data_IF_230486709049
#
_entry.id   IF_230486709049
#
_cell.length_a   1.000
_cell.length_b   1.000
_cell.length_c   1.000
_cell.angle_alpha   90.00
_cell.angle_beta   90.00
_cell.angle_gamma   90.00
#
_symmetry.space_group_name_H-M   'P 1'
#
loop_
_entity.id
_entity.type
_entity.pdbx_description
1 polymer ?
#
# COMPACT_ATOMS: atom_id res chain seq x y z
N UNK A 1 7.44 -2.09 -2.50
CA UNK A 1 7.29 -1.00 -3.34
C UNK A 1 5.52 -0.96 -4.06
N UNK A 2 5.10 0.03 -3.75
CA UNK A 2 3.55 -0.35 -4.56
C UNK A 2 3.84 0.75 -5.52
N UNK A 3 2.50 0.95 -6.65
CA UNK A 3 2.66 2.04 -7.65
C UNK A 3 1.03 2.46 -8.30
N UNK A 4 1.12 2.82 -9.28
CA UNK A 4 -0.23 3.48 -9.70
C UNK A 4 -0.01 2.86 -11.33
N UNK A 5 -0.34 1.84 -11.95
CA UNK A 5 0.06 1.60 -13.43
C UNK A 5 -0.79 2.58 -13.98
N UNK A 6 -0.47 3.34 -15.11
CA UNK A 6 -0.79 4.29 -15.66
C UNK A 6 -0.98 4.49 -17.48
N UNK A 7 -0.95 2.87 -17.26
CA UNK A 7 -0.81 2.52 -19.19
C UNK A 7 1.04 2.86 -19.95
N UNK A 8 0.90 2.46 -21.19
CA UNK A 8 1.99 2.40 -21.85
C UNK A 8 3.09 1.97 -21.28
N UNK A 9 3.01 1.12 -20.43
CA UNK A 9 4.28 1.35 -19.53
C UNK A 9 4.89 1.51 -18.63
N UNK A 10 3.81 2.43 -18.29
CA UNK A 10 4.51 3.84 -17.00
C UNK A 10 3.77 3.32 -16.16
N UNK A 11 4.55 3.79 -14.81
CA UNK A 11 3.79 3.73 -13.20
C UNK A 11 4.18 4.47 -12.74
N UNK A 12 3.29 5.23 -11.87
CA UNK A 12 3.39 6.48 -11.30
C UNK A 12 3.61 6.19 -9.45
N UNK A 13 4.35 6.37 -8.95
CA UNK A 13 4.51 5.38 -7.61
C UNK A 13 5.62 7.30 -6.52
N UNK A 14 5.57 6.60 -5.36
CA UNK A 14 5.88 7.43 -4.27
C UNK A 14 7.28 6.40 -4.11
N UNK A 15 8.73 7.65 -3.96
CA UNK A 15 9.93 6.85 -3.60
C UNK A 15 10.40 7.15 -2.89
N UNK A 16 11.21 6.57 -1.81
CA UNK A 16 11.75 6.87 -0.97
C UNK A 16 13.48 7.51 -1.24
N UNK A 17 13.52 8.46 -0.93
CA UNK A 17 15.09 9.28 -1.16
C UNK A 17 16.13 7.94 -0.63
N UNK A 18 16.79 7.13 -1.90
CA UNK A 18 17.89 5.86 -2.00
C UNK A 18 19.35 7.31 -1.76
N UNK A 19 19.86 7.42 -0.73
CA UNK A 19 21.07 8.09 -1.10
C UNK A 19 22.17 7.00 -1.74
N UNK A 20 22.23 7.72 -3.36
CA UNK A 20 22.91 7.24 -4.36
C UNK A 20 24.60 7.15 -3.63
N UNK A 21 24.83 5.51 -3.52
CA UNK A 21 26.24 5.01 -2.97
C UNK A 21 27.03 6.23 -3.63
N UNK A 22 27.85 7.07 -3.02
CA UNK A 22 28.39 7.48 -3.76
C UNK A 22 30.11 7.43 -4.43
N UNK A 23 29.20 7.52 -5.55
CA UNK A 23 30.30 6.77 -6.76
C UNK A 23 29.87 6.33 -8.10
N UNK A 24 28.52 6.18 -8.41
CA UNK A 24 28.06 5.54 -9.69
C UNK A 24 26.97 7.04 -9.99
N UNK A 25 27.74 6.81 -11.32
CA UNK A 25 26.57 8.06 -12.41
C UNK A 25 25.39 7.42 -12.44
N UNK A 26 24.47 7.55 -11.65
CA UNK A 26 23.00 7.44 -12.18
C UNK A 26 22.54 7.64 -13.42
N UNK A 27 23.20 7.44 -14.66
CA UNK A 27 22.70 7.69 -16.55
C UNK A 27 20.93 7.48 -15.82
N UNK A 28 20.00 8.47 -16.71
CA UNK A 28 18.34 8.42 -17.01
C UNK A 28 18.74 7.40 -17.71
N UNK A 29 17.26 6.79 -17.45
CA UNK A 29 16.48 5.47 -17.97
C UNK A 29 16.46 6.00 -19.31
N UNK A 30 16.96 4.96 -20.42
CA UNK A 30 17.08 5.70 -21.83
C UNK A 30 15.53 5.10 -22.18
N UNK A 31 14.48 4.54 -21.56
CA UNK A 31 13.08 4.68 -22.02
C UNK A 31 12.38 5.37 -21.38
N UNK A 32 12.49 5.50 -20.21
CA UNK A 32 11.58 6.80 -19.58
C UNK A 32 12.24 8.14 -19.01
N UNK A 33 13.45 8.37 -19.15
CA UNK A 33 14.27 9.92 -18.95
C UNK A 33 14.35 9.79 -17.21
N UNK A 34 14.37 8.94 -16.65
CA UNK A 34 14.11 8.64 -15.27
C UNK A 34 15.61 8.75 -14.59
N UNK A 35 15.95 9.72 -13.99
CA UNK A 35 17.29 10.09 -12.88
C UNK A 35 16.67 9.55 -11.56
N UNK A 36 17.10 9.08 -10.66
CA UNK A 36 17.36 8.82 -9.58
C UNK A 36 18.06 10.59 -9.19
N UNK A 37 17.01 10.66 -7.88
CA UNK A 37 17.23 12.38 -7.20
C UNK A 37 17.48 12.43 -5.85
N UNK A 38 17.89 12.76 -5.14
CA UNK A 38 18.11 13.07 -3.44
C UNK A 38 17.49 13.57 -2.88
N UNK A 39 15.87 13.51 -3.62
CA UNK A 39 14.50 14.27 -2.88
C UNK A 39 13.83 13.32 -2.79
N UNK A 40 12.42 12.43 -1.63
CA UNK A 40 11.70 12.28 -1.81
C UNK A 40 10.64 12.61 -2.66
N UNK A 41 9.96 12.22 -3.65
CA UNK A 41 8.83 12.79 -4.61
C UNK A 41 8.48 11.31 -5.29
N UNK A 42 7.00 11.93 -5.62
CA UNK A 42 6.14 11.28 -6.77
C UNK A 42 7.24 11.45 -7.55
N UNK A 43 7.13 10.12 -8.59
CA UNK A 43 7.77 9.94 -9.93
C UNK A 43 7.48 9.16 -10.99
N UNK A 44 7.12 9.21 -12.16
CA UNK A 44 6.87 8.05 -13.51
C UNK A 44 8.23 7.90 -14.28
N UNK A 45 7.90 6.43 -13.61
CA UNK A 45 9.06 5.35 -14.35
C UNK A 45 8.58 4.47 -15.26
N UNK A 46 9.29 3.71 -16.28
CA UNK A 46 8.74 2.51 -16.91
C UNK A 46 8.44 1.53 -16.10
N UNK A 47 8.02 0.26 -16.18
CA UNK A 47 7.85 -1.47 -15.48
C UNK A 47 8.85 -1.34 -15.51
N UNK A 48 10.35 -1.61 -15.66
CA UNK A 48 11.66 -1.94 -15.39
C UNK A 48 12.35 -1.10 -14.52
N UNK A 49 12.30 0.29 -14.79
CA UNK A 49 12.59 0.54 -13.51
C UNK A 49 11.89 1.02 -12.10
N UNK A 50 10.82 0.53 -12.06
CA UNK A 50 9.77 0.10 -10.94
C UNK A 50 10.44 -0.90 -10.67
N UNK A 51 10.47 -2.10 -11.14
CA UNK A 51 10.54 -3.39 -10.77
C UNK A 51 12.24 -3.72 -10.21
N UNK A 52 13.67 -2.89 -11.01
CA UNK A 52 14.22 -2.30 -10.55
C UNK A 52 14.95 -1.85 -8.61
N UNK A 53 13.37 -1.16 -8.95
CA UNK A 53 13.57 -0.08 -7.48
C UNK A 53 13.23 -0.90 -6.49
N UNK A 54 12.38 -2.21 -6.13
CA UNK A 54 12.28 -2.74 -5.15
C UNK A 54 13.59 -3.18 -4.85
N UNK A 55 13.73 -2.86 -3.73
CA UNK A 55 14.97 -3.14 -2.63
C UNK A 55 15.61 -4.76 -2.63
N UNK A 56 14.34 -5.60 -3.00
CA UNK A 56 15.21 -6.86 -3.73
C UNK A 56 15.07 -7.23 -5.05
N UNK A 57 16.22 -6.68 -6.24
CA UNK A 57 16.30 -7.71 -7.20
C UNK A 57 15.87 -9.53 -7.13
N UNK A 58 15.02 -9.47 -8.11
CA UNK A 58 14.09 -10.79 -8.28
C UNK A 58 13.01 -10.86 -7.39
N UNK A 59 11.96 -9.84 -7.53
CA UNK A 59 10.83 -9.41 -6.83
C UNK A 59 9.79 -9.30 -7.99
N UNK A 60 8.94 -10.44 -8.22
CA UNK A 60 7.95 -10.23 -9.43
C UNK A 60 7.28 -9.12 -9.46
N UNK A 61 6.28 -8.69 -10.13
CA UNK A 61 5.64 -7.70 -10.42
C UNK A 61 3.67 -8.64 -9.50
N UNK A 62 3.17 -7.82 -8.27
CA UNK A 62 2.36 -8.37 -8.36
C UNK A 62 0.94 -7.71 -8.69
N UNK A 63 -0.36 -7.88 -9.18
CA UNK A 63 -1.72 -6.95 -9.06
C UNK A 63 -2.29 -6.93 -7.83
N UNK A 64 -2.15 -5.93 -7.25
CA UNK A 64 -3.13 -5.69 -5.83
C UNK A 64 -4.64 -5.57 -6.00
N UNK A 65 -5.10 -6.82 -5.80
CA UNK A 65 -7.39 -6.42 -6.00
C UNK A 65 -7.77 -6.13 -4.60
N UNK A 66 -8.68 -5.07 -5.39
CA UNK A 66 -9.37 -4.20 -4.67
C UNK A 66 -11.34 -4.64 -4.87
N UNK A 67 -11.86 -4.83 -3.64
CA UNK A 67 -13.06 -5.00 -3.41
C UNK A 67 -13.25 -6.72 -3.00
N UNK A 68 -12.38 -7.89 -2.59
CA UNK A 68 -12.08 -8.97 -2.45
C UNK A 68 -12.58 -9.16 -0.96
N UNK A 69 -13.38 -10.01 -0.64
CA UNK A 69 -13.45 -10.49 1.21
C UNK A 69 -11.88 -10.89 1.62
N UNK A 70 -11.46 -10.93 2.57
CA UNK A 70 -10.55 -12.22 3.23
C UNK A 70 -10.42 -13.40 2.88
N UNK A 71 -11.35 -14.00 2.57
CA UNK A 71 -11.52 -15.51 2.61
C UNK A 71 -11.38 -15.69 0.77
N UNK A 72 -11.34 -14.20 0.46
CA UNK A 72 -10.79 -14.58 -1.25
C UNK A 72 -9.33 -14.75 -1.36
N UNK A 73 -9.06 -13.69 -0.66
CA UNK A 73 -7.62 -13.22 -0.77
C UNK A 73 -7.01 -14.76 -0.31
N UNK A 74 -7.35 -15.29 0.65
CA UNK A 74 -7.17 -16.15 1.44
C UNK A 74 -6.50 -17.17 0.49
N UNK A 75 -8.07 -18.10 -0.18
CA UNK A 75 -8.14 -18.43 -1.18
C UNK A 75 -6.88 -18.63 -2.38
N UNK A 76 -7.00 -16.99 -2.72
CA UNK A 76 -6.17 -16.93 -4.03
C UNK A 76 -5.02 -16.93 -4.01
N UNK A 77 -4.40 -16.80 -2.62
CA UNK A 77 -3.04 -16.28 -2.03
C UNK A 77 -2.56 -15.28 -2.85
N UNK A 78 -3.39 -14.25 -2.63
CA UNK A 78 -2.89 -12.95 -3.26
C UNK A 78 -3.35 -12.01 -2.84
N UNK A 79 -2.43 -10.99 -2.97
CA UNK A 79 -2.18 -9.61 -2.52
C UNK A 79 -3.58 -9.08 -2.73
N UNK A 80 -4.64 -9.06 -1.70
CA UNK A 80 -6.19 -8.03 -1.81
C UNK A 80 -6.48 -7.01 -0.57
N UNK A 81 -7.65 -6.43 -0.69
CA UNK A 81 -8.26 -6.10 0.09
C UNK A 81 -9.63 -5.74 -0.37
N UNK A 82 -10.34 -5.72 0.83
CA UNK A 82 -12.00 -5.48 1.13
C UNK A 82 -12.19 -3.88 0.27
N UNK A 83 -11.70 -2.72 0.51
CA UNK A 83 -11.91 -1.72 0.06
C UNK A 83 -11.72 -1.79 -1.25
N UNK A 84 -13.26 -1.17 -1.62
CA UNK A 84 -13.31 -0.76 -3.03
C UNK A 84 -12.65 0.09 -3.57
N UNK A 85 -12.10 -0.17 -5.17
CA UNK A 85 -11.54 1.22 -5.99
C UNK A 85 -12.54 1.82 -6.47
N UNK A 86 -12.02 3.04 -6.39
CA UNK A 86 -12.66 4.33 -7.72
C UNK A 86 -12.41 3.15 -8.89
N UNK A 87 -12.99 3.81 -10.17
CA UNK A 87 -12.83 3.90 -11.66
C UNK A 87 -11.61 4.08 -12.03
N UNK A 88 -11.18 3.06 -13.11
CA UNK A 88 -9.88 3.20 -13.86
C UNK A 88 -9.26 4.41 -14.01
N UNK A 89 -9.90 5.25 -14.36
CA UNK A 89 -9.65 6.57 -15.22
C UNK A 89 -9.53 7.46 -14.01
N UNK A 90 -10.41 7.62 -12.72
CA UNK A 90 -10.01 8.51 -11.55
C UNK A 90 -8.68 8.42 -10.91
N UNK A 91 -8.86 6.99 -10.70
CA UNK A 91 -7.45 6.76 -9.94
C UNK A 91 -6.01 7.09 -10.93
N UNK A 92 -6.19 7.06 -12.79
CA UNK A 92 -5.47 7.32 -13.12
C UNK A 92 -5.21 9.11 -13.21
N UNK A 93 -6.15 9.30 -13.36
CA UNK A 93 -6.39 10.55 -13.18
C UNK A 93 -5.80 11.30 -11.91
N UNK A 94 -6.30 10.80 -10.49
CA UNK A 94 -5.63 11.36 -9.38
C UNK A 94 -4.21 11.33 -9.38
N UNK A 95 -3.59 9.98 -9.86
CA UNK A 95 -2.25 9.72 -9.86
C UNK A 95 -1.59 11.11 -10.78
N UNK A 96 -1.70 10.83 -12.08
CA UNK A 96 -1.32 12.17 -12.95
C UNK A 96 -1.63 13.45 -12.23
N UNK A 97 -2.09 13.74 -11.40
CA UNK A 97 -2.54 15.49 -10.76
C UNK A 97 -1.45 15.51 -9.85
N UNK A 98 -1.62 14.75 -9.01
CA UNK A 98 -0.13 14.74 -7.89
C UNK A 98 1.18 14.54 -8.24
N UNK A 99 1.27 13.57 -9.22
CA UNK A 99 2.79 13.88 -10.00
C UNK A 99 3.30 15.07 -10.39
N UNK A 100 2.05 15.88 -11.42
CA UNK A 100 2.00 17.12 -11.61
C UNK A 100 2.04 18.35 -10.80
N UNK A 101 1.45 17.96 -9.50
CA UNK A 101 1.36 19.00 -8.73
C UNK A 101 2.80 19.31 -8.18
N UNK A 102 4.15 18.57 -8.54
CA UNK A 102 5.70 18.77 -8.35
C UNK A 102 5.76 18.57 -6.69
N UNK A 103 5.00 17.05 -6.26
CA UNK A 103 5.34 16.94 -4.89
C UNK A 103 4.46 17.56 -3.30
N UNK A 104 3.47 17.98 -4.00
CA UNK A 104 2.76 18.13 -2.79
C UNK A 104 1.50 17.49 -1.98
N UNK A 105 2.32 15.75 -2.45
CA UNK A 105 1.98 14.80 -1.33
C UNK A 105 2.03 14.80 -0.01
N UNK A 106 3.12 15.77 0.24
CA UNK A 106 3.70 16.02 1.71
C UNK A 106 4.83 15.16 1.28
N UNK A 107 5.24 15.10 3.00
CA UNK A 107 7.11 14.80 3.22
C UNK A 107 6.56 13.28 3.39
N UNK A 108 7.88 12.39 2.85
CA UNK A 108 7.45 10.90 3.06
C UNK A 108 7.73 10.86 4.41
N UNK A 109 6.80 9.48 5.18
CA UNK A 109 7.07 9.05 6.21
C UNK A 109 6.79 8.17 6.23
N UNK A 110 7.74 7.14 6.46
CA UNK A 110 7.98 5.72 6.53
C UNK A 110 6.70 4.68 7.41
N UNK A 111 6.03 5.66 8.10
CA UNK A 111 4.84 4.59 8.64
C UNK A 111 3.29 5.09 8.10
N UNK A 112 3.39 6.59 7.77
CA UNK A 112 2.27 7.12 7.42
C UNK A 112 1.93 7.50 5.65
N UNK A 113 3.25 7.94 5.32
CA UNK A 113 3.53 8.00 3.92
C UNK A 113 4.00 7.97 3.17
N UNK A 114 3.97 6.73 2.78
CA UNK A 114 4.81 5.55 2.10
C UNK A 114 4.20 5.22 0.88
N UNK A 115 5.27 4.24 -0.23
CA UNK A 115 4.27 4.28 -1.90
C UNK A 115 2.72 3.10 -1.60
N UNK A 116 2.86 2.66 -0.38
CA UNK A 116 1.30 1.90 -0.14
C UNK A 116 0.27 3.15 0.10
N UNK A 117 0.39 4.00 0.91
CA UNK A 117 -0.40 5.16 1.53
C UNK A 117 -0.53 5.82 -0.11
N UNK A 118 0.70 6.40 -0.88
CA UNK A 118 0.23 7.09 -2.13
C UNK A 118 -0.27 6.32 -3.29
N UNK A 119 -0.45 4.71 -3.17
CA UNK A 119 -1.33 3.90 -3.92
C UNK A 119 -2.69 3.83 -3.55
N UNK A 120 -2.53 3.93 -2.43
CA UNK A 120 -4.27 3.51 -1.83
C UNK A 120 -4.99 5.06 -1.27
N UNK A 121 -4.43 6.29 -1.30
CA UNK A 121 -5.15 7.55 -1.60
C UNK A 121 -5.45 7.36 -3.35
N UNK A 122 -4.73 7.25 -4.00
CA UNK A 122 -4.97 6.90 -5.93
C UNK A 122 -6.37 5.97 -5.97
N UNK A 123 -6.42 4.89 -5.10
CA UNK A 123 -7.37 3.83 -6.23
C UNK A 123 -8.21 3.92 -4.84
N UNK A 124 -8.44 4.80 -3.75
CA UNK A 124 -10.25 4.69 -2.99
C UNK A 124 -10.56 5.67 -2.96
N UNK A 125 -9.43 6.96 -2.98
CA UNK A 125 -9.40 8.57 -2.68
C UNK A 125 -9.40 9.01 -1.26
N UNK A 126 -9.68 7.73 -0.19
CA UNK A 126 -9.14 8.38 0.91
C UNK A 126 -7.61 7.61 1.53
N UNK A 127 -7.10 8.17 1.95
CA UNK A 127 -5.71 8.16 2.19
C UNK A 127 -6.10 6.81 3.90
N UNK A 128 -6.37 5.90 4.27
CA UNK A 128 -6.28 5.03 5.02
C UNK A 128 -5.00 4.38 5.01
N UNK A 129 -4.36 4.24 5.52
CA UNK A 129 -2.98 3.32 5.77
C UNK A 129 -3.62 2.35 6.19
N UNK A 130 -3.40 1.28 4.57
CA UNK A 130 -4.06 -0.32 5.21
C UNK A 130 -3.41 -1.20 6.63
N UNK A 131 -2.73 -0.31 6.45
CA UNK A 131 -1.54 -1.02 7.82
C UNK A 131 -2.07 -0.22 9.32
N UNK A 132 -2.83 0.79 9.18
CA UNK A 132 -3.56 1.26 10.46
C UNK A 132 -4.99 0.57 9.82
N UNK A 133 -5.16 0.56 9.25
CA UNK A 133 -6.75 -0.31 9.03
C UNK A 133 -6.76 -1.75 9.68
N UNK A 134 -5.88 -2.57 9.40
CA UNK A 134 -5.44 -3.84 9.80
C UNK A 134 -5.23 -4.32 10.97
N UNK A 135 -4.38 -3.33 11.57
CA UNK A 135 -4.25 -2.69 12.74
C UNK A 135 -5.59 -2.52 13.88
N UNK A 136 -5.83 -1.45 13.45
CA UNK A 136 -7.21 -1.47 14.20
C UNK A 136 -8.42 -2.94 13.95
N UNK A 137 -8.83 -2.85 12.74
CA UNK A 137 -9.60 -4.20 12.69
C UNK A 137 -8.92 -5.68 13.57
N UNK A 138 -7.50 -5.56 13.22
CA UNK A 138 -6.94 -6.62 14.52
C UNK A 138 -7.29 -6.82 16.04
N UNK A 139 -7.02 -5.50 16.28
CA UNK A 139 -7.50 -4.72 17.81
C UNK A 139 -8.92 -4.48 17.95
N UNK A 140 -9.42 -4.94 16.98
CA UNK A 140 -11.30 -4.73 17.16
C UNK A 140 -11.95 -6.30 17.53
N UNK A 141 -10.75 -7.34 16.71
CA UNK A 141 -10.77 -8.51 16.02
C UNK A 141 -10.71 -9.17 17.75
N UNK A 142 -9.67 -9.14 18.17
CA UNK A 142 -9.08 -8.67 19.89
C UNK A 142 -9.80 -9.00 20.85
N UNK A 143 -10.38 -7.39 20.83
CA UNK A 143 -11.21 -7.11 21.80
C UNK A 143 -12.39 -7.86 21.60
N UNK A 144 -13.03 -7.74 20.54
CA UNK A 144 -14.17 -9.08 20.60
C UNK A 144 -14.00 -10.39 20.93
N UNK A 145 -13.14 -10.45 20.80
CA UNK A 145 -12.56 -12.73 21.02
C UNK A 145 -12.35 -12.18 22.41
N UNK A 146 -11.78 -11.11 23.09
CA UNK A 146 -11.91 -11.26 24.87
C UNK A 146 -12.71 -10.63 25.22
N UNK A 147 -13.75 -9.88 24.96
CA UNK A 147 -15.13 -9.73 25.20
C UNK A 147 -16.47 -10.79 25.46
N UNK A 148 -16.13 -11.65 24.48
CA UNK A 148 -16.78 -12.74 24.69
C UNK A 148 -15.94 -14.16 25.38
N UNK A 149 -14.86 -14.13 25.11
CA UNK A 149 -14.17 -15.07 26.73
C UNK A 149 -14.48 -14.67 28.07
N UNK A 150 -14.65 -13.15 27.88
CA UNK A 150 -14.95 -12.80 29.63
C UNK A 150 -16.51 -13.16 29.50
N UNK A 151 -17.81 -12.94 28.42
CA UNK A 151 -19.10 -13.39 29.24
C UNK A 151 -19.03 -14.50 29.17
N UNK A 152 -17.99 -15.88 28.71
CA UNK A 152 -18.73 -17.01 28.50
C UNK A 152 -17.67 -17.50 29.93
N UNK A 153 -16.76 -16.70 30.42
CA UNK A 153 -16.38 -17.06 32.31
C UNK A 153 -17.49 -16.50 32.83
N UNK A 154 -18.08 -15.29 32.86
CA UNK A 154 -18.93 -15.22 33.64
C UNK A 154 -20.35 -15.78 33.54
N UNK A 155 -21.22 -16.04 32.42
CA UNK A 155 -22.09 -16.85 32.60
C UNK A 155 -21.70 -18.40 32.66
N UNK A 156 -20.16 -19.12 32.93
CA UNK A 156 -19.84 -20.39 33.37
C UNK A 156 -19.93 -20.54 34.89
N UNK A 157 -19.92 -19.96 35.56
CA UNK A 157 -19.77 -19.79 36.96
C UNK A 157 -21.45 -19.76 37.65
N UNK A 158 -22.52 -20.40 36.57
CA UNK A 158 -23.86 -20.66 37.15
C UNK A 158 -24.48 -21.66 36.80
N UNK A 159 -23.51 -22.74 37.38
CA UNK A 159 -24.29 -24.18 37.46
C UNK A 159 -23.57 -24.67 38.48
N UNK A 160 -23.86 -25.77 39.82
CA UNK A 160 -24.08 -26.54 40.83
C UNK A 160 -23.22 -25.64 41.78
N UNK A 161 -23.64 -25.66 42.28
CA UNK A 161 -23.93 -26.82 44.12
C UNK A 161 -24.75 -26.30 44.98
N UNK A 162 -25.83 -26.96 44.54
CA UNK A 162 -26.83 -26.98 45.62
C UNK A 162 -27.71 -28.23 45.49
N UNK A 163 -27.71 -29.69 46.12
CA UNK A 163 -27.95 -30.71 46.70
C UNK A 163 -27.07 -31.03 48.01
#
# INVERSE_FOLDING_TARGET
>A
MTGIYVGNDRVIHFVQAIKANAGAPLMACKKCGFKRKDHLEVVRTCLDCFHKKGFLSGTRLYLYRYGFSRLECQIHRTHCTKMQSCPADQVVARAEEIYESGNQFGKYNFILNNCEYFATYCKCGTAISTQVDQGVEYVRELIQRNVHRYQQLQNGDFCSSSR
#
